data_IF_428410801853
#
_entry.id   IF_428410801853
#
_cell.length_a   1.000
_cell.length_b   1.000
_cell.length_c   1.000
_cell.angle_alpha   90.00
_cell.angle_beta   90.00
_cell.angle_gamma   90.00
#
_symmetry.space_group_name_H-M   'P 1'
#
loop_
_entity.id
_entity.type
_entity.pdbx_description
1 polymer ?
#
# COMPACT_ATOMS: atom_id res chain seq x y z
N UNK A 1 -10.37 -26.84 -25.33
CA UNK A 1 -9.69 -25.78 -24.94
C UNK A 1 -8.33 -25.45 -25.66
N UNK A 2 -8.35 -24.38 -25.88
CA UNK A 2 -7.09 -24.34 -26.77
C UNK A 2 -6.43 -23.31 -25.73
N UNK A 3 -4.94 -23.59 -25.69
CA UNK A 3 -3.86 -23.30 -24.40
C UNK A 3 -3.62 -21.76 -24.90
N UNK A 4 -3.90 -20.90 -25.76
CA UNK A 4 -4.41 -19.30 -25.99
C UNK A 4 -5.14 -18.41 -24.67
N UNK A 5 -6.07 -19.73 -24.68
CA UNK A 5 -7.43 -18.78 -23.76
C UNK A 5 -6.98 -18.65 -22.58
N UNK A 6 -6.00 -19.20 -21.71
CA UNK A 6 -5.91 -19.47 -20.44
C UNK A 6 -4.75 -18.31 -19.90
N UNK A 7 -4.02 -17.66 -21.07
CA UNK A 7 -2.96 -16.55 -20.86
C UNK A 7 -3.91 -15.41 -21.13
N UNK A 8 -4.68 -14.82 -21.89
CA UNK A 8 -5.26 -14.06 -22.03
C UNK A 8 -6.74 -13.62 -20.35
N UNK A 9 -6.96 -14.62 -20.45
CA UNK A 9 -7.53 -14.74 -19.13
C UNK A 9 -6.92 -14.45 -17.87
N UNK A 10 -5.44 -14.84 -17.82
CA UNK A 10 -5.00 -14.49 -16.64
C UNK A 10 -3.96 -13.23 -16.94
N UNK A 11 -4.12 -12.62 -17.98
CA UNK A 11 -3.09 -11.24 -17.87
C UNK A 11 -4.87 -10.06 -17.63
N UNK A 12 -5.88 -10.65 -18.12
CA UNK A 12 -7.11 -9.84 -17.38
C UNK A 12 -7.27 -9.60 -15.98
N UNK A 13 -6.95 -10.94 -15.93
CA UNK A 13 -6.83 -10.69 -14.03
C UNK A 13 -5.88 -9.86 -13.01
N UNK A 14 -4.96 -10.39 -13.83
CA UNK A 14 -3.72 -9.35 -13.16
C UNK A 14 -3.48 -7.80 -13.50
N UNK A 15 -4.43 -7.17 -14.09
CA UNK A 15 -4.74 -5.37 -14.32
C UNK A 15 -5.33 -5.45 -13.50
N UNK A 16 -6.44 -6.24 -13.16
CA UNK A 16 -7.29 -5.79 -12.47
C UNK A 16 -7.15 -5.34 -10.79
N UNK A 17 -6.19 -6.32 -10.33
CA UNK A 17 -5.58 -6.80 -9.24
C UNK A 17 -4.77 -5.79 -9.14
N UNK A 18 -4.22 -5.14 -9.99
CA UNK A 18 -3.38 -3.99 -9.65
C UNK A 18 -3.52 -2.97 -9.24
N UNK A 19 -5.12 -2.46 -10.03
CA UNK A 19 -5.89 -1.06 -9.95
C UNK A 19 -6.87 -1.15 -8.52
N UNK A 20 -6.85 -2.28 -7.83
CA UNK A 20 -7.45 -2.79 -6.89
C UNK A 20 -6.11 -2.36 -5.62
N UNK A 21 -4.99 -2.74 -5.88
CA UNK A 21 -3.83 -2.41 -4.53
C UNK A 21 -3.69 -0.77 -4.83
N UNK A 22 -3.74 -0.38 -5.91
CA UNK A 22 -3.46 1.41 -5.81
C UNK A 22 -4.15 1.97 -5.44
N UNK A 23 -5.74 1.89 -5.42
CA UNK A 23 -6.63 2.55 -4.60
C UNK A 23 -6.67 1.66 -2.99
N UNK A 24 -6.41 0.93 -3.17
CA UNK A 24 -6.32 0.50 -1.42
C UNK A 24 -5.37 1.54 -0.74
N UNK A 25 -3.99 1.11 -1.47
CA UNK A 25 -3.55 2.30 -0.64
C UNK A 25 -3.56 4.02 -0.46
N UNK A 26 -4.02 4.31 -1.52
CA UNK A 26 -4.63 5.79 -1.35
C UNK A 26 -5.71 5.62 -0.27
N UNK A 27 -6.31 4.86 -0.41
CA UNK A 27 -7.34 4.57 0.85
C UNK A 27 -6.91 4.46 2.44
N UNK A 28 -5.96 3.64 2.02
CA UNK A 28 -4.96 3.43 3.39
C UNK A 28 -4.52 4.42 3.77
N UNK A 29 -4.00 5.38 2.79
CA UNK A 29 -2.70 6.68 3.22
C UNK A 29 -4.00 7.69 3.46
N UNK A 30 -5.02 8.35 3.24
CA UNK A 30 -6.23 8.62 3.98
C UNK A 30 -7.07 8.31 5.59
N UNK A 31 -6.81 6.67 5.52
CA UNK A 31 -7.36 6.49 6.60
C UNK A 31 -5.73 6.59 7.73
N UNK A 32 -4.82 6.59 7.49
CA UNK A 32 -3.39 6.54 8.17
C UNK A 32 -3.73 8.57 8.81
N UNK A 33 -3.68 9.43 7.87
CA UNK A 33 -3.74 10.37 7.70
C UNK A 33 -4.77 10.90 8.90
N UNK A 34 -5.86 10.70 8.83
CA UNK A 34 -7.33 10.85 9.64
C UNK A 34 -6.86 10.64 11.06
N UNK A 35 -6.53 9.26 11.17
CA UNK A 35 -6.48 8.47 12.66
C UNK A 35 -5.19 9.13 13.25
N UNK A 36 -3.95 9.49 12.35
CA UNK A 36 -2.83 10.26 13.29
C UNK A 36 -3.18 11.46 13.98
N UNK A 37 -3.56 12.28 12.92
CA UNK A 37 -4.62 13.70 12.94
C UNK A 37 -5.09 13.80 14.77
N UNK A 38 -6.00 12.52 14.86
CA UNK A 38 -6.65 12.17 15.59
C UNK A 38 -6.60 11.90 16.93
N UNK A 39 -5.45 10.76 16.89
CA UNK A 39 -5.27 9.98 17.98
C UNK A 39 -3.33 10.41 18.16
N UNK A 40 -2.22 10.71 17.88
CA UNK A 40 -1.11 10.87 17.87
C UNK A 40 -0.54 12.47 17.66
N UNK A 41 -1.35 13.07 16.93
CA UNK A 41 -1.47 14.56 17.12
C UNK A 41 -1.91 15.44 18.57
N UNK A 42 -2.81 14.69 18.81
CA UNK A 42 -3.59 14.77 20.35
C UNK A 42 -3.28 14.52 21.81
N UNK A 43 -2.58 13.46 21.14
CA UNK A 43 -2.28 12.38 22.56
C UNK A 43 -1.05 13.00 23.34
N UNK A 44 0.14 13.14 21.99
CA UNK A 44 1.49 13.48 22.46
C UNK A 44 2.15 14.61 21.64
N UNK A 45 0.99 15.57 21.24
CA UNK A 45 1.55 17.14 20.91
C UNK A 45 1.77 17.20 19.59
N UNK A 46 1.91 16.51 18.58
CA UNK A 46 3.19 16.56 17.39
C UNK A 46 1.73 17.55 15.99
N UNK A 47 2.62 17.64 15.41
CA UNK A 47 2.06 18.54 14.50
C UNK A 47 1.50 17.72 14.01
N UNK A 48 0.18 17.79 12.80
CA UNK A 48 -0.59 17.41 11.68
C UNK A 48 0.09 17.19 10.63
N UNK A 49 -0.65 15.93 10.25
CA UNK A 49 0.14 15.44 8.86
C UNK A 49 -0.93 15.55 7.78
N UNK A 50 -0.35 16.02 6.59
CA UNK A 50 -0.97 16.13 5.75
C UNK A 50 -1.02 14.72 4.64
N UNK A 51 -2.20 15.32 3.88
CA UNK A 51 -2.37 13.52 2.77
C UNK A 51 -1.27 13.09 2.57
N UNK A 52 -0.06 13.66 1.64
CA UNK A 52 1.34 13.30 0.89
C UNK A 52 2.01 13.24 1.95
N UNK A 53 1.95 14.08 3.24
CA UNK A 53 3.19 13.16 4.35
C UNK A 53 2.27 11.77 5.22
N UNK A 54 1.40 11.48 5.09
CA UNK A 54 0.93 10.49 5.91
C UNK A 54 1.16 8.89 4.61
N UNK A 55 1.04 9.51 3.08
CA UNK A 55 1.23 8.60 1.48
C UNK A 55 3.19 8.27 2.17
N UNK A 56 3.66 9.53 2.10
CA UNK A 56 4.89 9.28 2.55
C UNK A 56 4.83 8.28 3.27
N UNK A 57 4.48 8.45 4.45
CA UNK A 57 4.84 7.55 5.97
C UNK A 57 4.59 6.06 5.90
N UNK A 58 3.63 6.02 4.77
CA UNK A 58 2.87 4.22 4.77
C UNK A 58 4.02 3.63 3.65
N UNK A 59 4.83 4.34 2.38
CA UNK A 59 5.75 4.06 1.85
C UNK A 59 6.96 3.76 2.64
N UNK A 60 7.64 4.67 3.80
CA UNK A 60 8.35 4.43 4.52
C UNK A 60 8.09 2.77 5.60
N UNK A 61 6.64 3.08 6.00
CA UNK A 61 6.27 1.91 6.85
C UNK A 61 6.61 0.63 6.11
N UNK A 62 6.12 0.02 4.78
CA UNK A 62 6.29 -0.59 3.95
C UNK A 62 8.05 -1.04 3.99
N UNK A 63 8.57 0.04 3.34
CA UNK A 63 10.07 -0.70 3.40
C UNK A 63 10.65 -0.95 4.71
N UNK A 64 10.57 -0.43 5.62
CA UNK A 64 10.75 -0.80 7.23
C UNK A 64 10.16 -2.09 7.34
N UNK A 65 8.86 -2.24 7.59
CA UNK A 65 8.03 -3.42 8.29
C UNK A 65 7.79 -4.15 7.51
N UNK A 66 7.27 -3.89 5.94
CA UNK A 66 6.80 -5.12 4.56
C UNK A 66 7.52 -6.00 4.56
N UNK A 67 7.26 -7.37 4.76
CA UNK A 67 7.96 -9.01 5.07
C UNK A 67 8.21 -8.94 3.34
N UNK A 68 8.01 -8.71 2.82
CA UNK A 68 8.15 -8.59 1.19
C UNK A 68 9.11 -8.57 0.12
N UNK A 69 9.91 -7.33 0.69
CA UNK A 69 11.21 -7.30 -0.37
C UNK A 69 12.11 -8.92 0.06
N UNK A 70 11.76 -9.51 -0.59
CA UNK A 70 12.20 -11.10 -0.39
C UNK A 70 13.48 -10.79 -1.44
N UNK A 71 14.58 -10.61 -0.75
CA UNK A 71 15.85 -11.08 -1.04
C UNK A 71 16.35 -11.52 -0.11
N UNK A 72 15.43 -13.54 -0.41
CA UNK A 72 15.87 -14.62 0.58
C UNK A 72 17.16 -14.90 -0.26
N UNK A 73 18.26 -14.45 0.42
CA UNK A 73 19.58 -15.07 0.17
C UNK A 73 19.81 -16.20 1.24
N UNK A 74 18.77 -17.47 0.47
CA UNK A 74 19.60 -18.48 0.76
C UNK A 74 21.21 -18.83 0.27
N UNK A 75 21.82 -18.80 1.45
CA UNK A 75 23.01 -19.22 1.79
C UNK A 75 22.99 -20.54 2.65
#
# INVERSE_FOLDING_TARGET
MPPAYARYLGLRAASGGLLLWVIMLFVLSDVLMWLWNITITKIFGLPEVTYWEAFRLLIIAAILFGRGFGFSFHL
#
